data_IF_341355411421
#
_entry.id   IF_341355411421
#
_cell.length_a   1.000
_cell.length_b   1.000
_cell.length_c   1.000
_cell.angle_alpha   90.00
_cell.angle_beta   90.00
_cell.angle_gamma   90.00
#
_symmetry.space_group_name_H-M   'P 1'
#
loop_
_entity.id
_entity.type
_entity.pdbx_description
1 polymer ?
#
# COMPACT_ATOMS: atom_id res chain seq x y z
N UNK A 1 -9.36 22.84 -14.10
CA UNK A 1 -9.49 21.25 -14.67
C UNK A 1 -9.30 21.52 -16.09
N UNK A 2 -8.20 20.77 -16.64
CA UNK A 2 -8.00 20.62 -18.19
C UNK A 2 -8.09 19.02 -18.02
N UNK A 3 -8.93 18.99 -19.30
CA UNK A 3 -9.64 17.50 -19.87
C UNK A 3 -9.19 16.54 -21.51
N UNK A 4 -8.16 16.36 -21.53
CA UNK A 4 -8.54 15.43 -22.69
C UNK A 4 -9.19 13.89 -23.02
N UNK A 5 -9.62 13.36 -24.04
CA UNK A 5 -10.58 12.30 -24.25
C UNK A 5 -9.92 11.56 -25.45
N UNK A 6 -9.98 9.82 -24.97
CA UNK A 6 -10.06 9.33 -26.27
C UNK A 6 -10.86 8.01 -25.87
N UNK A 7 -10.66 7.44 -27.25
CA UNK A 7 -11.60 5.88 -26.55
C UNK A 7 -10.59 4.96 -26.53
N UNK A 8 -11.03 3.70 -26.19
CA UNK A 8 -10.26 2.67 -25.89
C UNK A 8 -11.22 1.50 -25.22
N UNK A 9 -10.50 0.77 -25.93
CA UNK A 9 -11.74 -0.82 -25.87
C UNK A 9 -13.32 -0.74 -25.18
N UNK A 10 -13.73 0.58 -26.34
CA UNK A 10 -15.36 0.62 -26.42
C UNK A 10 -15.89 1.08 -25.04
N UNK A 11 -14.91 2.03 -24.78
CA UNK A 11 -14.81 3.32 -23.34
C UNK A 11 -14.47 4.19 -23.94
N UNK A 12 -15.08 5.35 -23.76
CA UNK A 12 -14.60 7.00 -23.72
C UNK A 12 -13.43 6.71 -22.41
N UNK A 13 -12.33 7.11 -22.57
CA UNK A 13 -11.69 8.01 -21.07
C UNK A 13 -11.51 9.21 -20.93
N UNK A 14 -11.54 9.95 -20.02
CA UNK A 14 -11.05 11.35 -19.99
C UNK A 14 -9.83 10.95 -19.25
N UNK A 15 -8.93 12.25 -19.45
CA UNK A 15 -7.73 12.42 -18.65
C UNK A 15 -7.85 13.86 -18.02
N UNK A 16 -7.97 13.67 -16.76
CA UNK A 16 -8.26 15.27 -15.76
C UNK A 16 -6.79 15.34 -15.47
N UNK A 17 -6.52 17.02 -15.40
CA UNK A 17 -5.42 17.16 -14.45
C UNK A 17 -6.02 18.70 -13.74
N UNK A 18 -6.12 18.38 -12.85
CA UNK A 18 -6.10 19.85 -11.72
C UNK A 18 -4.83 20.31 -10.97
N UNK A 19 -5.10 21.59 -10.63
CA UNK A 19 -4.20 21.89 -10.16
C UNK A 19 -4.94 22.11 -8.34
N UNK A 20 -4.04 21.64 -7.26
CA UNK A 20 -4.59 21.85 -6.22
C UNK A 20 -3.34 22.58 -5.27
N UNK A 21 -3.82 22.90 -3.97
CA UNK A 21 -2.49 23.33 -2.69
C UNK A 21 -1.74 21.96 -2.77
N UNK A 22 -0.59 22.10 -2.32
CA UNK A 22 0.08 21.70 -1.40
C UNK A 22 -0.56 20.85 -0.16
N UNK A 23 -0.87 22.06 0.40
CA UNK A 23 -1.36 21.97 1.79
C UNK A 23 -3.28 22.74 1.54
N UNK A 24 -4.35 21.79 1.39
CA UNK A 24 -5.11 22.31 1.71
C UNK A 24 -6.24 22.98 2.66
N UNK A 25 -5.51 22.85 3.75
CA UNK A 25 -6.00 23.84 4.98
C UNK A 25 -5.46 24.99 5.18
N UNK A 26 -4.70 25.43 4.40
CA UNK A 26 -3.88 27.08 3.98
C UNK A 26 -4.26 27.79 2.59
N UNK A 27 -4.28 28.85 2.64
CA UNK A 27 -4.66 29.67 1.36
C UNK A 27 -3.34 29.04 0.55
N UNK A 28 -3.61 29.02 -0.81
CA UNK A 28 -2.44 29.04 -1.72
C UNK A 28 -1.63 30.12 -1.94
N UNK A 29 -0.35 30.39 -2.18
CA UNK A 29 0.80 31.65 -2.05
C UNK A 29 2.10 30.90 -2.25
N UNK A 30 2.95 31.97 -2.07
CA UNK A 30 4.21 31.57 -1.84
C UNK A 30 4.60 30.26 -0.96
N UNK A 31 4.32 30.45 0.22
CA UNK A 31 4.88 29.60 1.22
C UNK A 31 3.66 28.15 1.31
N UNK A 32 2.64 28.07 0.41
CA UNK A 32 1.79 26.62 -0.16
C UNK A 32 1.62 26.96 -1.50
N UNK A 33 2.26 26.81 -2.67
CA UNK A 33 2.36 26.25 -3.82
C UNK A 33 1.17 25.18 -4.27
N UNK A 34 0.89 25.36 -5.86
CA UNK A 34 0.10 24.41 -5.67
C UNK A 34 0.61 23.24 -6.59
N UNK A 35 0.08 22.20 -6.68
CA UNK A 35 0.82 20.62 -7.40
C UNK A 35 -0.26 20.27 -8.23
N UNK A 36 0.27 19.24 -8.75
CA UNK A 36 -0.79 18.95 -9.97
C UNK A 36 -1.53 17.56 -9.53
N UNK A 37 -2.58 16.69 -9.70
CA UNK A 37 -3.40 15.88 -9.24
C UNK A 37 -4.00 15.33 -10.62
N UNK A 38 -3.48 14.31 -11.05
CA UNK A 38 -4.48 13.24 -12.62
C UNK A 38 -5.33 12.22 -11.39
N UNK A 39 -6.23 12.31 -12.77
CA UNK A 39 -7.08 10.81 -12.63
C UNK A 39 -7.75 10.54 -13.70
N UNK A 40 -7.50 9.72 -14.36
CA UNK A 40 -8.40 8.86 -15.55
C UNK A 40 -9.95 8.23 -15.48
N UNK A 41 -11.09 9.12 -16.26
CA UNK A 41 -12.00 8.71 -15.89
C UNK A 41 -12.44 7.91 -17.19
N UNK A 42 -13.02 6.70 -16.53
CA UNK A 42 -13.66 5.76 -17.57
C UNK A 42 -15.12 5.44 -17.80
N UNK A 43 -15.55 5.64 -19.00
CA UNK A 43 -17.31 5.67 -19.02
C UNK A 43 -17.28 4.33 -20.54
N UNK A 44 -18.36 3.28 -19.62
CA UNK A 44 -19.05 2.66 -20.78
C UNK A 44 -19.61 3.12 -21.34
N UNK A 45 -19.82 3.42 -23.12
CA UNK A 45 -20.62 3.22 -24.24
C UNK A 45 -22.31 3.02 -23.68
N UNK A 46 -22.88 4.51 -23.54
CA UNK A 46 -24.41 4.11 -23.33
C UNK A 46 -24.51 4.34 -21.75
N UNK A 47 -23.67 4.64 -21.33
CA UNK A 47 -23.32 5.03 -19.35
C UNK A 47 -22.48 6.46 -19.07
N UNK A 48 -22.92 7.13 -20.01
CA UNK A 48 -22.32 8.46 -19.78
C UNK A 48 -23.06 9.61 -18.99
N UNK A 49 -24.56 8.89 -18.17
CA UNK A 49 -24.72 9.51 -17.06
C UNK A 49 -25.17 8.96 -16.14
N UNK A 50 -23.93 7.69 -15.83
CA UNK A 50 -24.03 6.73 -14.83
C UNK A 50 -23.36 7.73 -13.43
N UNK A 51 -23.56 7.73 -12.23
CA UNK A 51 -22.54 8.16 -10.86
C UNK A 51 -21.73 7.42 -10.61
N UNK A 52 -20.70 8.67 -10.07
CA UNK A 52 -19.28 8.18 -9.90
C UNK A 52 -18.71 7.65 -8.69
N UNK A 53 -18.06 6.51 -9.57
CA UNK A 53 -17.37 5.83 -7.94
C UNK A 53 -15.79 6.06 -8.70
N UNK A 54 -14.60 6.95 -7.34
CA UNK A 54 -13.82 6.68 -7.48
C UNK A 54 -12.64 5.37 -6.78
N UNK A 55 -12.03 5.25 -7.50
CA UNK A 55 -11.08 3.98 -6.80
C UNK A 55 -9.97 4.89 -6.35
N UNK A 56 -9.49 4.25 -5.15
CA UNK A 56 -8.48 5.09 -4.37
C UNK A 56 -7.34 3.72 -4.07
N UNK A 57 -6.33 3.56 -5.08
CA UNK A 57 -5.28 2.60 -4.61
C UNK A 57 -4.54 2.39 -3.53
N UNK A 58 -4.27 0.98 -3.25
CA UNK A 58 -3.42 0.74 -2.05
C UNK A 58 -1.59 0.94 -2.48
N UNK A 59 -0.79 0.48 -1.39
CA UNK A 59 0.18 0.87 -1.30
C UNK A 59 0.36 1.51 0.01
N UNK A 60 1.03 2.53 0.46
CA UNK A 60 1.11 3.95 -0.15
C UNK A 60 2.17 3.58 -1.32
N UNK A 61 2.27 4.92 -2.32
CA UNK A 61 2.83 5.28 -3.44
C UNK A 61 2.85 4.66 -4.43
N UNK A 62 1.64 3.93 -4.85
CA UNK A 62 1.46 3.35 -6.10
C UNK A 62 0.63 3.97 -7.01
N UNK A 63 0.67 4.37 -8.44
CA UNK A 63 -0.47 4.76 -8.84
C UNK A 63 -1.71 3.96 -9.36
N UNK A 64 -2.91 4.62 -9.66
CA UNK A 64 -3.95 4.02 -9.84
C UNK A 64 -3.56 2.88 -10.86
N UNK A 65 -4.13 1.66 -11.24
CA UNK A 65 -3.82 0.68 -12.38
C UNK A 65 -4.74 1.53 -13.75
N UNK A 66 -3.89 1.41 -14.47
CA UNK A 66 -4.12 1.62 -16.19
C UNK A 66 -5.35 0.67 -16.95
N UNK A 67 -6.58 1.63 -17.01
CA UNK A 67 -7.30 0.71 -17.92
C UNK A 67 -6.92 0.38 -19.23
N UNK A 68 -7.27 -0.89 -19.27
CA UNK A 68 -7.01 -2.04 -20.37
C UNK A 68 -6.71 -3.48 -20.03
N UNK A 69 -6.12 -4.22 -20.85
CA UNK A 69 -6.32 -5.85 -20.42
C UNK A 69 -6.63 -6.25 -19.16
N UNK A 70 -5.42 -5.37 -18.17
CA UNK A 70 -5.33 -5.89 -17.34
C UNK A 70 -5.81 -5.67 -16.15
N UNK A 71 -6.72 -4.63 -16.39
CA UNK A 71 -7.55 -4.19 -15.13
C UNK A 71 -8.39 -4.71 -14.02
N UNK A 72 -8.37 -5.86 -14.50
CA UNK A 72 -9.22 -7.31 -13.72
C UNK A 72 -10.44 -7.13 -13.97
N UNK A 73 -11.43 -7.88 -13.27
CA UNK A 73 -12.87 -8.22 -13.16
C UNK A 73 -13.53 -7.25 -12.51
N UNK A 74 -13.01 -7.11 -10.92
CA UNK A 74 -13.60 -5.48 -10.19
C UNK A 74 -13.83 -4.08 -10.95
N UNK A 75 -12.79 -3.67 -12.05
CA UNK A 75 -13.36 -2.21 -13.64
C UNK A 75 -14.34 -2.60 -13.84
N UNK A 76 -14.36 -3.49 -14.48
CA UNK A 76 -15.53 -4.44 -15.99
C UNK A 76 -16.92 -4.66 -14.56
N UNK A 77 -16.79 -5.13 -13.45
CA UNK A 77 -18.12 -5.05 -12.40
C UNK A 77 -18.60 -3.62 -12.01
N UNK A 78 -17.53 -2.69 -11.85
CA UNK A 78 -18.04 -1.35 -11.31
C UNK A 78 -18.64 -0.10 -12.88
N UNK A 79 -17.79 -0.40 -14.01
CA UNK A 79 -18.03 0.41 -15.27
C UNK A 79 -19.44 0.11 -15.67
N UNK A 80 -20.19 -1.40 -14.97
CA UNK A 80 -21.87 -1.38 -15.46
C UNK A 80 -22.54 -0.78 -14.83
N UNK A 81 -22.22 0.01 -13.74
CA UNK A 81 -22.97 0.80 -13.06
C UNK A 81 -22.66 2.30 -12.61
N UNK A 82 -21.31 2.73 -13.21
CA UNK A 82 -20.53 3.23 -12.38
C UNK A 82 -19.99 4.10 -13.63
N UNK A 83 -19.96 5.81 -13.73
CA UNK A 83 -18.51 6.33 -14.14
C UNK A 83 -17.31 5.89 -13.26
N UNK A 84 -16.12 5.20 -13.75
CA UNK A 84 -15.14 5.02 -12.92
C UNK A 84 -13.58 5.74 -12.99
N UNK A 85 -13.62 6.67 -11.88
CA UNK A 85 -12.23 7.43 -11.77
C UNK A 85 -11.00 7.05 -11.11
N UNK A 86 -10.14 6.63 -11.86
CA UNK A 86 -8.96 6.33 -11.33
C UNK A 86 -7.67 6.96 -11.19
N UNK A 87 -7.68 7.47 -9.72
CA UNK A 87 -7.26 8.97 -8.85
C UNK A 87 -5.79 8.10 -8.81
N UNK A 88 -4.46 9.02 -9.70
CA UNK A 88 -3.68 8.96 -9.25
C UNK A 88 -3.27 9.93 -8.44
N UNK A 89 -2.94 9.38 -6.87
CA UNK A 89 -2.97 9.61 -5.74
C UNK A 89 -1.48 11.30 -5.81
N UNK A 90 -1.33 12.25 -5.20
CA UNK A 90 -0.27 13.03 -5.12
C UNK A 90 0.66 12.10 -4.39
N UNK A 91 1.98 12.80 -5.52
CA UNK A 91 3.45 12.12 -4.99
C UNK A 91 3.22 10.46 -6.44
N UNK A 92 2.42 10.17 -6.91
CA UNK A 92 1.98 8.81 -7.74
C UNK A 92 1.64 9.45 -9.05
N UNK A 93 1.87 8.40 -10.36
CA UNK A 93 1.41 7.88 -11.46
C UNK A 93 2.18 9.39 -12.12
N UNK A 94 1.20 10.09 -13.08
CA UNK A 94 0.77 10.99 -13.79
C UNK A 94 1.06 12.45 -12.93
N UNK A 95 0.50 12.17 -11.54
CA UNK A 95 0.17 12.82 -10.28
C UNK A 95 1.69 14.01 -10.40
N UNK A 96 1.98 14.78 -9.55
CA UNK A 96 2.91 15.46 -8.97
C UNK A 96 3.78 14.18 -8.60
N UNK A 97 5.02 14.01 -9.12
CA UNK A 97 5.86 12.79 -8.68
C UNK A 97 6.44 13.32 -7.57
N UNK A 98 6.95 11.89 -6.65
CA UNK A 98 8.12 12.02 -5.47
C UNK A 98 9.28 10.82 -5.67
N UNK A 99 9.84 11.70 -5.54
CA UNK A 99 11.20 10.47 -5.50
C UNK A 99 12.48 11.64 -5.44
N UNK A 100 14.17 11.26 -5.39
CA UNK A 100 14.79 11.96 -4.70
C UNK A 100 15.52 13.24 -5.61
N UNK A 101 14.74 12.67 -6.90
CA UNK A 101 15.14 13.94 -8.27
C UNK A 101 14.19 15.15 -7.89
N UNK A 102 12.89 14.45 -7.98
CA UNK A 102 11.75 15.66 -7.68
C UNK A 102 12.49 16.78 -6.27
N UNK A 103 12.58 16.10 -5.71
CA UNK A 103 12.99 16.67 -3.81
C UNK A 103 13.91 17.17 -3.81
N UNK A 104 15.11 17.29 -4.99
CA UNK A 104 16.31 17.66 -5.39
C UNK A 104 16.18 19.20 -5.44
N UNK A 105 15.14 19.65 -5.52
CA UNK A 105 15.20 21.51 -5.39
C UNK A 105 15.15 22.01 -3.85
N UNK A 106 15.28 21.04 -2.79
CA UNK A 106 14.56 21.32 -1.39
C UNK A 106 16.48 20.60 -0.84
N UNK A 107 17.01 21.82 -0.01
CA UNK A 107 18.36 21.24 0.20
C UNK A 107 18.78 20.73 1.43
N UNK A 108 17.23 20.90 2.47
CA UNK A 108 17.32 19.86 3.88
C UNK A 108 16.94 18.36 3.75
N UNK A 109 17.14 18.07 4.69
CA UNK A 109 16.10 16.74 4.75
C UNK A 109 14.85 16.90 5.93
N UNK A 110 14.95 18.47 6.48
CA UNK A 110 14.00 18.70 7.16
C UNK A 110 12.84 19.43 6.38
N UNK A 111 13.42 20.37 5.37
CA UNK A 111 12.80 20.88 4.11
C UNK A 111 11.44 19.74 3.39
N UNK A 112 12.50 18.94 3.04
CA UNK A 112 11.86 17.68 2.07
C UNK A 112 11.01 16.71 3.31
N UNK A 113 10.93 16.81 4.21
CA UNK A 113 10.25 15.88 5.15
C UNK A 113 9.13 17.09 5.58
N UNK A 114 9.30 18.15 5.67
CA UNK A 114 8.34 19.18 5.80
C UNK A 114 7.31 18.97 4.56
N UNK A 115 7.77 19.01 3.41
CA UNK A 115 7.13 18.70 2.38
C UNK A 115 6.63 17.89 1.89
N UNK A 116 6.88 16.42 2.36
CA UNK A 116 6.21 14.98 2.22
C UNK A 116 5.24 14.92 3.40
N UNK A 117 5.04 15.62 4.45
CA UNK A 117 4.06 15.21 5.41
C UNK A 117 2.84 16.14 4.56
N UNK A 118 2.86 16.30 3.13
CA UNK A 118 1.83 17.06 2.69
C UNK A 118 0.98 15.96 1.37
N UNK A 119 2.14 15.14 2.04
CA UNK A 119 1.23 13.58 1.13
C UNK A 119 0.56 12.28 1.49
N UNK A 120 -0.09 12.61 2.80
CA UNK A 120 -0.67 11.31 3.53
C UNK A 120 -2.24 11.37 3.20
N UNK A 121 -3.10 10.80 4.06
CA UNK A 121 -4.10 10.35 3.72
C UNK A 121 -4.95 11.37 3.66
N UNK A 122 -4.85 12.39 4.79
CA UNK A 122 -5.61 13.26 4.46
C UNK A 122 -6.04 14.65 3.32
N UNK A 123 -4.52 14.91 3.22
CA UNK A 123 -4.54 15.43 1.88
C UNK A 123 -5.19 14.91 0.27
N UNK A 124 -4.66 13.66 0.23
CA UNK A 124 -5.24 12.90 -0.96
C UNK A 124 -6.90 13.23 -0.94
N UNK A 125 -7.49 13.45 0.16
CA UNK A 125 -9.10 13.06 0.81
C UNK A 125 -9.68 14.48 0.02
N UNK A 126 -9.02 15.51 0.46
CA UNK A 126 -9.03 17.13 0.48
C UNK A 126 -9.11 16.75 -1.39
N UNK A 127 -7.92 16.49 -2.03
CA UNK A 127 -7.69 16.38 -3.72
C UNK A 127 -8.70 15.23 -4.15
N UNK A 128 -9.36 14.46 -3.63
CA UNK A 128 -10.51 13.65 -4.14
C UNK A 128 -11.26 14.48 -4.12
N UNK A 129 -11.81 15.24 -2.78
CA UNK A 129 -13.15 16.28 -3.04
C UNK A 129 -12.81 17.57 -3.21
N UNK A 130 -11.95 17.78 -4.19
CA UNK A 130 -11.69 18.78 -5.32
C UNK A 130 -11.81 18.51 -6.48
N UNK A 131 -11.34 17.25 -6.91
CA UNK A 131 -11.85 16.66 -7.90
C UNK A 131 -13.43 16.31 -8.03
N UNK A 132 -13.78 15.66 -6.95
CA UNK A 132 -15.42 15.04 -7.08
C UNK A 132 -16.39 16.84 -7.26
N UNK A 133 -15.79 17.83 -6.84
CA UNK A 133 -16.42 19.13 -6.90
C UNK A 133 -16.44 19.49 -8.43
N UNK A 134 -15.17 19.72 -9.09
CA UNK A 134 -14.81 19.98 -10.72
C UNK A 134 -16.00 18.63 -11.32
N UNK A 135 -15.77 17.11 -11.10
CA UNK A 135 -17.00 16.72 -11.96
C UNK A 135 -18.54 16.48 -11.99
N UNK A 136 -18.52 16.32 -10.34
CA UNK A 136 -19.78 16.10 -9.86
C UNK A 136 -20.63 16.91 -8.80
N UNK A 137 -19.92 18.45 -9.23
CA UNK A 137 -20.41 19.60 -8.50
C UNK A 137 -20.64 18.85 -6.92
N UNK A 138 -22.37 19.41 -6.28
CA UNK A 138 -22.41 18.99 -5.29
C UNK A 138 -22.91 17.79 -4.74
N UNK A 139 -23.11 16.98 -5.79
CA UNK A 139 -22.98 15.55 -5.61
C UNK A 139 -22.22 14.29 -5.11
N UNK A 140 -22.54 13.66 -4.60
CA UNK A 140 -21.64 12.74 -3.11
C UNK A 140 -21.19 11.91 -4.67
N UNK A 141 -20.32 11.40 -4.37
CA UNK A 141 -19.70 9.96 -5.25
C UNK A 141 -19.57 8.48 -3.73
N UNK A 142 -19.40 7.26 -5.01
CA UNK A 142 -19.00 6.40 -4.23
C UNK A 142 -17.45 5.98 -4.10
N UNK A 143 -16.93 5.40 -3.46
CA UNK A 143 -15.25 4.77 -3.47
C UNK A 143 -15.61 3.54 -3.40
N UNK A 144 -14.09 3.25 -4.27
CA UNK A 144 -13.91 1.73 -3.77
C UNK A 144 -12.41 2.11 -3.58
N UNK A 145 -11.90 1.81 -1.93
CA UNK A 145 -10.69 1.78 -1.43
C UNK A 145 -10.22 0.56 -1.10
N UNK A 146 -9.05 0.16 -1.98
CA UNK A 146 -8.08 -1.49 -1.94
C UNK A 146 -7.17 -0.98 -1.04
N UNK A 147 -7.13 -1.58 0.48
CA UNK A 147 -5.78 -1.91 0.61
C UNK A 147 -5.84 -0.31 1.88
N UNK A 148 -4.44 0.49 1.66
CA UNK A 148 -4.24 1.77 1.91
C UNK A 148 -5.18 2.48 1.03
N UNK A 149 -5.50 2.63 0.04
CA UNK A 149 -7.33 3.01 -0.24
C UNK A 149 -8.07 3.01 0.55
N UNK A 150 -8.15 1.67 1.09
CA UNK A 150 -9.20 2.07 2.41
C UNK A 150 -8.90 2.61 3.79
N UNK A 151 -7.47 2.71 4.18
CA UNK A 151 -7.66 3.76 4.63
C UNK A 151 -7.86 5.16 4.42
N UNK A 152 -7.51 5.55 3.22
CA UNK A 152 -7.89 6.73 2.36
C UNK A 152 -9.54 6.92 2.79
N UNK A 153 -10.18 5.78 2.65
CA UNK A 153 -11.29 5.77 2.58
C UNK A 153 -12.34 5.95 4.05
N UNK A 154 -11.38 5.45 5.50
CA UNK A 154 -11.56 5.51 6.75
C UNK A 154 -11.73 6.72 6.79
N UNK A 155 -10.56 7.32 6.25
CA UNK A 155 -9.81 9.17 6.37
C UNK A 155 -10.80 9.84 6.04
N UNK A 156 -11.30 9.33 4.82
CA UNK A 156 -12.54 10.32 4.28
C UNK A 156 -13.75 10.67 5.17
N UNK A 157 -14.02 9.41 5.43
CA UNK A 157 -15.30 9.02 6.51
C UNK A 157 -15.33 9.98 7.36
N UNK A 158 -13.98 10.61 8.08
CA UNK A 158 -13.73 11.30 9.06
C UNK A 158 -13.81 12.31 8.42
N UNK A 159 -12.94 13.04 7.62
CA UNK A 159 -12.58 14.39 7.19
C UNK A 159 -14.10 15.01 6.32
N UNK A 160 -14.25 14.25 5.36
CA UNK A 160 -15.27 14.95 4.32
C UNK A 160 -16.73 14.29 4.39
N UNK A 161 -17.25 13.43 4.92
CA UNK A 161 -18.32 12.39 5.02
C UNK A 161 -19.58 12.94 3.99
N UNK A 162 -19.28 14.09 3.95
CA UNK A 162 -20.23 14.74 2.54
C UNK A 162 -20.00 14.52 1.39
N UNK A 163 -19.10 14.33 1.15
CA UNK A 163 -18.51 14.20 -0.61
C UNK A 163 -18.85 12.77 -0.43
N UNK A 164 -19.51 11.63 0.19
CA UNK A 164 -19.44 10.25 -0.04
C UNK A 164 -21.24 9.51 -0.28
N UNK A 165 -21.34 8.71 -0.85
CA UNK A 165 -22.46 8.44 -0.84
C UNK A 165 -22.59 6.82 -0.70
N UNK A 166 -21.74 6.52 -0.76
CA UNK A 166 -21.19 5.09 0.00
C UNK A 166 -19.94 4.77 -0.20
N UNK A 167 -19.53 3.53 0.53
CA UNK A 167 -18.14 3.46 0.26
C UNK A 167 -17.74 1.98 0.48
N UNK A 168 -17.23 1.42 -0.53
CA UNK A 168 -16.72 -0.28 -0.62
C UNK A 168 -15.02 0.10 -0.23
N UNK A 169 -14.95 -0.82 0.41
CA UNK A 169 -13.74 -1.32 1.21
C UNK A 169 -12.88 -2.50 0.91
N UNK A 170 -11.89 -3.01 0.40
CA UNK A 170 -11.17 -4.27 0.05
C UNK A 170 -9.96 -4.75 1.04
N UNK A 171 -10.03 -5.62 2.00
CA UNK A 171 -8.61 -5.45 2.53
C UNK A 171 -7.94 -4.13 3.39
N UNK A 172 -8.48 -3.62 3.36
CA UNK A 172 -8.16 -1.57 4.10
C UNK A 172 -9.04 -1.04 5.04
N UNK A 173 -9.66 -1.96 5.99
CA UNK A 173 -9.95 -1.48 7.34
C UNK A 173 -8.93 -0.86 8.31
N UNK A 174 -8.29 0.35 8.39
CA UNK A 174 -6.96 0.58 9.16
C UNK A 174 -7.51 0.16 10.84
N UNK A 175 -6.57 -0.60 11.88
CA UNK A 175 -6.51 -0.45 13.35
C UNK A 175 -6.56 1.04 13.59
N UNK A 176 -7.32 1.16 14.05
CA UNK A 176 -7.38 2.76 15.18
C UNK A 176 -6.25 2.53 16.53
N UNK A 177 -5.34 2.13 16.50
CA UNK A 177 -4.46 0.98 17.20
C UNK A 177 -3.19 1.99 17.33
N UNK A 178 -1.79 1.99 18.16
CA UNK A 178 -0.89 2.20 18.11
C UNK A 178 -0.35 1.51 17.04
N UNK A 179 1.00 1.77 16.34
CA UNK A 179 1.40 1.05 15.28
C UNK A 179 2.22 0.15 15.93
N UNK A 180 2.68 -0.28 17.12
CA UNK A 180 3.26 -1.18 17.59
C UNK A 180 2.47 -2.44 17.80
N UNK A 181 0.71 -2.36 18.02
CA UNK A 181 0.38 -3.02 17.89
C UNK A 181 0.11 -3.58 16.97
N UNK A 182 -0.26 -2.86 15.92
CA UNK A 182 -0.54 -3.53 14.36
C UNK A 182 0.78 -4.27 13.92
N UNK A 183 1.71 -3.85 13.70
CA UNK A 183 3.29 -4.63 13.57
C UNK A 183 3.05 -6.25 14.65
N UNK A 184 2.45 -5.93 15.69
CA UNK A 184 2.78 -7.28 16.64
C UNK A 184 1.39 -8.79 16.09
N UNK A 185 0.41 -8.07 15.62
CA UNK A 185 -0.41 -8.77 14.79
C UNK A 185 0.30 -9.37 13.27
N UNK A 186 0.82 -8.34 12.64
CA UNK A 186 1.13 -8.41 11.27
C UNK A 186 2.29 -9.53 11.02
N UNK A 187 3.09 -9.55 12.19
CA UNK A 187 4.43 -10.16 12.63
C UNK A 187 3.86 -11.94 12.95
N UNK A 188 2.88 -11.78 13.73
CA UNK A 188 1.43 -13.05 13.54
C UNK A 188 1.53 -13.59 12.93
N UNK A 189 0.74 -12.97 11.90
CA UNK A 189 -0.12 -13.28 10.67
C UNK A 189 1.17 -13.98 9.51
N UNK A 190 2.42 -13.13 9.31
CA UNK A 190 3.25 -13.12 8.61
C UNK A 190 4.01 -14.81 8.98
N UNK A 191 4.21 -14.89 10.01
CA UNK A 191 4.89 -16.15 10.97
C UNK A 191 3.88 -17.28 10.88
N UNK A 192 2.29 -17.24 10.83
CA UNK A 192 1.38 -18.16 10.62
C UNK A 192 1.56 -18.53 9.08
N UNK A 193 1.48 -17.67 8.08
CA UNK A 193 2.11 -17.70 6.44
C UNK A 193 3.05 -18.25 6.02
N UNK A 194 4.01 -18.15 6.52
CA UNK A 194 5.54 -18.95 6.55
C UNK A 194 5.46 -20.19 6.81
N UNK A 195 4.94 -20.26 7.85
CA UNK A 195 4.76 -21.97 8.28
C UNK A 195 3.66 -22.41 7.37
N UNK A 196 2.32 -22.23 7.08
CA UNK A 196 1.89 -23.12 6.52
C UNK A 196 2.59 -22.82 4.34
N UNK A 197 3.38 -21.66 4.07
CA UNK A 197 4.08 -21.88 2.95
C UNK A 197 4.66 -23.29 3.10
N UNK A 198 6.17 -23.00 4.24
CA UNK A 198 7.05 -24.25 4.37
C UNK A 198 6.42 -25.71 4.83
N UNK A 199 5.20 -25.42 5.04
CA UNK A 199 4.93 -26.72 5.18
C UNK A 199 4.20 -27.50 3.76
N UNK A 200 3.99 -26.71 3.24
CA UNK A 200 3.87 -27.30 1.70
C UNK A 200 4.62 -27.06 0.58
N UNK A 201 5.54 -26.51 1.23
CA UNK A 201 7.48 -26.37 0.17
C UNK A 201 8.37 -26.56 1.14
N UNK A 202 8.17 -28.02 1.83
CA UNK A 202 9.38 -28.25 2.53
C UNK A 202 10.98 -27.90 2.15
N UNK A 203 11.24 -27.36 1.01
CA UNK A 203 12.48 -27.53 0.38
C UNK A 203 13.32 -26.20 0.01
N UNK A 204 11.59 -25.47 0.24
CA UNK A 204 11.63 -23.60 0.13
C UNK A 204 12.59 -23.26 1.47
N UNK A 205 11.87 -23.73 2.34
CA UNK A 205 12.60 -23.57 3.67
C UNK A 205 14.32 -23.26 3.82
N UNK A 206 14.53 -24.52 3.40
CA UNK A 206 15.75 -24.91 3.62
C UNK A 206 17.03 -23.98 2.44
N UNK A 207 16.31 -24.12 1.61
CA UNK A 207 16.63 -22.88 -0.29
C UNK A 207 16.85 -21.40 0.71
N UNK A 208 15.69 -21.12 1.07
CA UNK A 208 15.92 -19.96 1.94
C UNK A 208 17.24 -19.79 3.09
N UNK A 209 17.02 -20.56 3.65
CA UNK A 209 18.50 -20.91 4.95
C UNK A 209 19.42 -20.72 4.18
N UNK A 210 19.84 -21.61 3.15
CA UNK A 210 21.37 -21.77 2.53
C UNK A 210 21.32 -20.52 1.46
N UNK A 211 20.42 -19.61 0.76
CA UNK A 211 20.42 -18.47 0.59
C UNK A 211 21.22 -17.22 1.42
N UNK A 212 20.42 -17.18 2.70
CA UNK A 212 20.93 -16.37 3.65
C UNK A 212 22.23 -16.41 4.02
N UNK A 213 22.16 -17.76 4.55
CA UNK A 213 23.45 -18.50 4.93
C UNK A 213 24.92 -17.93 3.69
N UNK A 214 24.51 -18.02 2.25
CA UNK A 214 25.47 -18.16 1.65
C UNK A 214 25.80 -16.02 1.38
N UNK A 215 24.64 -15.66 1.72
CA UNK A 215 24.35 -14.11 1.42
C UNK A 215 25.34 -13.38 3.00
N UNK A 216 25.54 -14.04 3.75
CA UNK A 216 25.80 -13.52 4.89
C UNK A 216 27.47 -13.54 4.67
N UNK A 217 28.60 -14.92 4.35
CA UNK A 217 29.55 -15.02 3.95
C UNK A 217 30.27 -14.76 2.59
N UNK A 218 29.24 -14.26 1.53
CA UNK A 218 29.34 -13.37 0.11
C UNK A 218 28.81 -11.96 -0.06
N UNK A 219 29.20 -11.97 -0.79
CA UNK A 219 29.09 -10.71 -1.62
C UNK A 219 28.37 -11.03 -2.89
N UNK A 220 26.98 -10.97 -3.17
CA UNK A 220 26.25 -11.47 -4.33
C UNK A 220 25.44 -9.63 -4.90
N UNK A 221 25.61 -9.36 -5.43
CA UNK A 221 25.45 -7.97 -6.41
C UNK A 221 23.61 -7.97 -6.73
N UNK A 222 22.75 -7.42 -6.71
CA UNK A 222 21.85 -7.09 -7.63
C UNK A 222 22.28 -6.09 -8.77
N UNK A 223 21.78 -6.60 -10.26
CA UNK A 223 21.38 -5.88 -11.34
C UNK A 223 21.94 -4.41 -11.12
N UNK A 224 21.19 -3.55 -9.77
CA UNK A 224 21.12 -2.24 -10.03
C UNK A 224 23.03 -2.09 -9.22
N UNK A 225 23.49 -2.55 -8.43
CA UNK A 225 25.00 -2.60 -8.55
C UNK A 225 24.94 -2.74 -6.81
N UNK A 226 24.09 -2.68 -5.97
CA UNK A 226 23.97 -3.02 -4.13
C UNK A 226 24.33 -4.28 -4.09
N UNK A 227 24.85 -4.01 -3.13
CA UNK A 227 24.76 -5.63 -2.22
C UNK A 227 23.55 -6.48 -2.05
N UNK A 228 23.59 -7.88 -2.20
CA UNK A 228 22.25 -8.53 -1.40
C UNK A 228 22.33 -8.83 0.11
N UNK A 229 21.55 -8.52 0.54
CA UNK A 229 22.22 -8.90 1.83
C UNK A 229 20.98 -9.83 2.25
N UNK A 230 20.94 -10.82 3.60
CA UNK A 230 20.00 -11.71 4.09
C UNK A 230 18.80 -11.04 4.40
N UNK A 231 18.81 -10.34 4.75
CA UNK A 231 17.76 -9.38 5.17
C UNK A 231 16.89 -9.11 4.30
N UNK A 232 17.36 -8.31 3.13
CA UNK A 232 16.99 -7.93 2.21
C UNK A 232 15.97 -9.01 1.43
N UNK A 233 16.85 -10.30 1.32
CA UNK A 233 16.35 -10.93 0.32
C UNK A 233 14.74 -11.73 1.22
N UNK A 234 15.13 -11.78 2.21
CA UNK A 234 13.51 -12.20 2.95
C UNK A 234 12.47 -11.15 3.24
N UNK A 235 12.51 -9.78 2.48
CA UNK A 235 11.79 -9.00 2.02
C UNK A 235 10.91 -9.55 1.03
N UNK A 236 11.11 -10.95 0.00
CA UNK A 236 10.19 -11.75 -0.49
C UNK A 236 9.07 -12.01 -0.08
N UNK A 237 9.56 -11.85 1.41
CA UNK A 237 7.99 -12.62 1.84
C UNK A 237 6.97 -11.76 1.67
N UNK A 238 6.45 -10.60 0.97
CA UNK A 238 5.79 -9.80 0.80
C UNK A 238 5.07 -10.88 -0.28
N UNK A 239 5.65 -11.37 -0.92
CA UNK A 239 4.68 -12.80 -1.90
C UNK A 239 3.72 -13.62 -1.74
N UNK A 240 3.86 -14.07 0.12
CA UNK A 240 2.94 -14.92 1.17
C UNK A 240 1.55 -13.95 1.09
N UNK A 241 1.77 -12.81 0.99
CA UNK A 241 0.21 -11.80 1.21
C UNK A 241 -0.75 -12.21 0.31
N UNK A 242 -0.32 -12.63 -1.44
CA UNK A 242 -0.88 -12.04 -2.40
C UNK A 242 -1.32 -14.06 -3.15
N UNK A 243 -3.01 -13.80 -3.61
CA UNK A 243 -3.49 -15.12 -4.05
C UNK A 243 -2.52 -16.00 -5.09
N UNK A 244 -1.42 -15.35 -5.61
CA UNK A 244 -1.35 -16.45 -7.44
C UNK A 244 0.64 -15.87 -6.81
N UNK A 245 0.88 -15.22 -5.21
CA UNK A 245 2.20 -15.47 -5.91
C UNK A 245 2.91 -16.23 -4.82
N UNK A 246 2.60 -17.23 -4.01
CA UNK A 246 2.83 -18.32 -3.01
C UNK A 246 3.43 -19.31 -4.60
N UNK A 247 2.21 -19.28 -5.26
CA UNK A 247 3.35 -20.14 -6.22
C UNK A 247 4.64 -19.73 -7.47
N UNK A 248 4.25 -18.46 -7.61
CA UNK A 248 5.64 -17.70 -7.59
C UNK A 248 6.79 -17.79 -6.90
N UNK A 249 6.76 -17.26 -5.97
CA UNK A 249 7.58 -17.99 -4.46
C UNK A 249 8.42 -18.88 -4.87
N UNK A 250 7.26 -19.90 -4.74
CA UNK A 250 7.99 -21.06 -5.14
C UNK A 250 8.89 -21.22 -6.44
N UNK A 251 8.83 -21.33 -7.62
CA UNK A 251 9.01 -21.54 -8.76
C UNK A 251 10.35 -20.31 -8.66
N UNK A 252 10.54 -19.57 -8.03
CA UNK A 252 11.93 -18.33 -7.74
C UNK A 252 12.75 -18.88 -7.24
N UNK A 253 12.16 -19.99 -6.10
CA UNK A 253 13.19 -20.64 -5.16
C UNK A 253 13.91 -21.66 -5.87
N UNK A 254 12.66 -22.24 -7.34
CA UNK A 254 13.67 -23.55 -7.28
C UNK A 254 15.14 -23.76 -8.41
N UNK A 255 15.73 -22.51 -8.58
CA UNK A 255 16.87 -22.76 -9.34
C UNK A 255 18.04 -21.51 -9.22
N UNK A 256 18.16 -20.92 -7.81
CA UNK A 256 18.87 -19.72 -8.01
C UNK A 256 20.09 -19.48 -7.93
N UNK A 257 20.79 -20.98 -8.06
CA UNK A 257 22.33 -21.05 -8.05
C UNK A 257 22.95 -21.35 -9.76
N UNK A 258 24.03 -20.93 -9.80
CA UNK A 258 25.12 -20.86 -11.01
C UNK A 258 26.35 -21.91 -10.40
N UNK A 259 27.13 -22.90 -11.21
CA UNK A 259 28.95 -22.73 -10.70
C UNK A 259 29.23 -21.63 -11.94
N UNK A 260 30.57 -21.03 -11.30
CA UNK A 260 31.12 -20.19 -11.62
C UNK A 260 32.92 -20.45 -11.64
N UNK A 261 33.41 -21.04 -12.38
CA UNK A 261 34.66 -21.41 -11.98
C UNK A 261 34.40 -22.41 -10.72
N UNK A 262 33.68 -23.24 -10.52
CA UNK A 262 33.64 -24.14 -9.80
C UNK A 262 33.16 -23.63 -8.39
N UNK A 263 33.01 -22.24 -8.54
CA UNK A 263 32.58 -21.97 -7.08
C UNK A 263 30.89 -21.36 -7.62
N UNK A 264 29.99 -21.85 -5.96
CA UNK A 264 28.90 -21.91 -6.14
C UNK A 264 28.30 -20.75 -6.35
N UNK A 265 28.02 -19.58 -6.87
CA UNK A 265 27.55 -18.31 -7.10
C UNK A 265 25.63 -18.33 -7.18
N UNK A 266 25.11 -16.84 -6.86
CA UNK A 266 23.48 -17.36 -7.29
C UNK A 266 23.70 -16.55 -8.89
N UNK A 267 23.04 -17.06 -9.32
CA UNK A 267 22.57 -17.02 -11.18
C UNK A 267 21.74 -15.49 -11.46
N UNK A 268 22.47 -14.91 -12.35
CA UNK A 268 21.58 -13.64 -12.40
C UNK A 268 20.44 -13.48 -13.03
N UNK A 269 19.92 -14.14 -13.41
CA UNK A 269 18.46 -14.58 -13.67
C UNK A 269 17.55 -14.34 -11.79
N UNK A 270 18.23 -15.04 -10.88
CA UNK A 270 17.68 -15.20 -9.65
C UNK A 270 18.14 -13.48 -9.07
N UNK A 271 19.36 -13.21 -9.33
CA UNK A 271 19.54 -11.67 -8.73
C UNK A 271 18.64 -10.78 -9.62
N UNK A 272 18.42 -10.28 -10.26
CA UNK A 272 17.34 -10.17 -11.51
C UNK A 272 16.23 -9.91 -11.02
N UNK A 273 15.49 -11.27 -10.89
CA UNK A 273 14.31 -11.30 -10.39
C UNK A 273 13.68 -11.03 -8.53
N UNK A 274 15.14 -11.28 -8.03
CA UNK A 274 14.88 -11.00 -6.47
C UNK A 274 14.92 -9.39 -6.44
N UNK A 275 16.01 -8.31 -7.22
CA UNK A 275 15.68 -6.97 -7.11
C UNK A 275 14.55 -6.60 -7.83
N UNK A 276 13.33 -7.26 -9.06
CA UNK A 276 12.13 -6.71 -9.05
C UNK A 276 11.25 -6.59 -7.90
N UNK A 277 11.53 -7.75 -6.73
CA UNK A 277 10.73 -8.25 -5.99
C UNK A 277 11.35 -7.09 -4.40
N UNK A 278 11.99 -6.88 -4.66
CA UNK A 278 12.47 -5.74 -3.21
C UNK A 278 12.81 -4.60 -3.65
N UNK A 279 12.85 -4.47 -4.90
CA UNK A 279 12.48 -2.96 -5.50
C UNK A 279 11.35 -1.92 -5.24
N UNK A 280 11.63 -1.17 -3.90
CA UNK A 280 9.65 -0.23 -4.26
C UNK A 280 10.32 1.20 -4.43
N UNK A 281 8.93 1.65 -4.95
CA UNK A 281 8.62 3.10 -4.79
C UNK A 281 9.38 3.98 -3.46
N UNK A 282 9.56 5.16 -4.12
CA UNK A 282 10.73 5.69 -3.01
C UNK A 282 9.87 6.01 -1.98
N UNK A 283 8.22 6.55 -2.24
CA UNK A 283 7.05 6.99 -1.42
C UNK A 283 6.43 5.83 -0.76
N UNK A 284 6.75 4.30 -1.07
CA UNK A 284 6.28 3.31 -0.79
C UNK A 284 7.04 3.18 0.97
N UNK A 285 8.44 3.10 0.48
CA UNK A 285 9.39 2.85 1.65
C UNK A 285 9.45 4.22 2.84
N UNK A 286 9.25 5.32 2.41
CA UNK A 286 9.11 7.04 2.96
C UNK A 286 7.48 6.68 4.27
N UNK A 287 6.82 6.07 3.81
CA UNK A 287 4.91 6.03 4.38
C UNK A 287 4.59 4.74 4.53
N UNK A 288 5.34 3.88 4.25
CA UNK A 288 4.86 2.78 4.83
C UNK A 288 4.60 2.32 6.43
N UNK A 289 5.01 3.20 7.07
CA UNK A 289 5.10 3.54 8.76
C UNK A 289 4.50 4.72 8.65
N UNK A 290 4.65 5.83 8.21
CA UNK A 290 4.36 6.83 8.12
C UNK A 290 2.54 7.50 8.63
N UNK A 291 2.12 6.64 7.51
CA UNK A 291 0.53 6.33 6.91
C UNK A 291 0.02 5.96 8.80
N UNK A 292 0.94 5.81 9.72
CA UNK A 292 0.18 5.38 10.92
C UNK A 292 0.53 6.23 11.86
N UNK A 293 1.60 7.69 12.03
CA UNK A 293 1.70 8.32 12.40
C UNK A 293 0.14 9.11 13.19
N UNK A 294 0.52 9.23 14.26
CA UNK A 294 -0.79 10.64 14.82
C UNK A 294 -2.40 9.93 14.40
N UNK A 295 -2.14 9.07 13.73
CA UNK A 295 -3.18 8.57 13.12
C UNK A 295 -4.55 8.52 14.09
N UNK A 296 -4.99 8.97 14.75
CA UNK A 296 -6.08 9.09 15.99
C UNK A 296 -5.71 10.48 16.86
N UNK A 297 -6.87 11.19 17.12
CA UNK A 297 -6.59 11.92 18.41
C UNK A 297 -5.75 11.53 19.44
N UNK A 298 -5.77 10.63 20.44
CA UNK A 298 -5.15 9.65 21.65
C UNK A 298 -3.54 9.85 20.84
N UNK A 299 -3.44 9.14 20.03
CA UNK A 299 -1.51 8.72 19.45
C UNK A 299 -1.06 10.46 19.01
N UNK A 300 -1.57 11.51 19.26
CA UNK A 300 -0.92 12.37 18.75
C UNK A 300 0.27 12.71 19.75
N UNK A 301 1.37 13.21 19.87
CA UNK A 301 2.68 13.11 20.29
C UNK A 301 3.30 11.63 20.40
N UNK A 302 2.66 10.35 19.87
CA UNK A 302 3.73 9.48 19.49
C UNK A 302 4.43 9.65 17.98
N UNK A 303 5.25 8.54 18.32
CA UNK A 303 6.14 8.30 17.19
C UNK A 303 6.13 7.13 16.42
N UNK A 304 5.85 6.64 15.37
CA UNK A 304 6.57 5.12 15.41
C UNK A 304 7.52 4.64 15.01
N UNK A 305 8.60 5.53 15.10
CA UNK A 305 10.38 5.03 15.78
C UNK A 305 10.89 3.58 15.16
N UNK A 306 10.01 3.25 13.89
CA UNK A 306 10.92 2.20 12.94
C UNK A 306 9.99 0.85 14.14
N UNK A 307 8.48 1.10 14.05
CA UNK A 307 7.88 -0.32 14.88
C UNK A 307 8.56 -1.51 14.11
N UNK A 308 8.35 -1.53 12.84
CA UNK A 308 8.62 -2.55 12.22
C UNK A 308 9.93 -3.53 12.90
N UNK A 309 11.46 -2.53 12.33
CA UNK A 309 12.35 -2.83 12.59
C UNK A 309 12.79 -3.00 14.51
N UNK A 310 11.98 -2.28 14.90
CA UNK A 310 12.30 -3.17 16.62
C UNK A 310 11.88 -4.12 16.68
N UNK A 311 10.36 -4.23 16.26
CA UNK A 311 9.35 -5.61 16.94
C UNK A 311 10.15 -6.56 16.08
N UNK A 312 10.75 -6.59 14.98
CA UNK A 312 11.72 -7.88 14.45
C UNK A 312 12.63 -8.55 15.71
N UNK A 313 13.39 -7.67 16.41
CA UNK A 313 14.31 -7.88 17.13
C UNK A 313 13.51 -8.83 18.26
N UNK A 314 12.31 -8.58 18.51
CA UNK A 314 11.73 -9.23 19.88
C UNK A 314 11.38 -10.56 19.50
N UNK A 315 10.66 -10.90 18.03
CA UNK A 315 9.73 -11.32 17.95
C UNK A 315 10.65 -12.93 16.99
N UNK A 316 10.57 -13.75 17.87
CA UNK A 316 11.15 -15.25 16.92
C UNK A 316 11.01 -15.50 15.25
N UNK A 317 12.27 -15.28 15.00
CA UNK A 317 12.34 -15.94 13.31
C UNK A 317 12.47 -14.87 12.53
N UNK A 318 11.80 -13.20 13.20
CA UNK A 318 12.48 -12.18 12.32
C UNK A 318 13.44 -11.19 12.71
N UNK A 319 13.83 -11.53 13.49
CA UNK A 319 15.64 -10.53 13.93
C UNK A 319 16.20 -10.52 12.82
N UNK A 320 17.28 -9.68 12.89
CA UNK A 320 17.54 -9.52 11.37
C UNK A 320 19.23 -10.35 11.52
N UNK A 321 20.15 -10.46 12.84
CA UNK A 321 20.85 -11.55 12.67
C UNK A 321 20.45 -13.04 13.47
N UNK A 322 19.29 -13.36 13.23
CA UNK A 322 18.74 -14.65 13.14
C UNK A 322 19.69 -15.71 12.37
N UNK A 323 20.07 -16.47 13.09
CA UNK A 323 20.90 -17.18 11.95
C UNK A 323 19.98 -18.76 11.36
N UNK A 324 20.56 -18.30 9.71
CA UNK A 324 19.67 -19.49 8.92
C UNK A 324 20.24 -20.54 9.10
N UNK A 325 21.73 -21.22 10.01
CA UNK A 325 21.93 -22.42 9.68
C UNK A 325 21.50 -23.03 11.41
N UNK A 326 20.76 -22.36 11.89
CA UNK A 326 20.01 -23.19 13.19
C UNK A 326 18.80 -23.42 13.26
N UNK A 327 18.21 -24.55 13.04
CA UNK A 327 17.36 -25.56 12.70
C UNK A 327 16.73 -25.43 13.83
N UNK A 328 17.22 -25.11 14.98
CA UNK A 328 15.89 -25.43 16.48
C UNK A 328 15.18 -23.85 16.80
N UNK A 329 15.82 -22.87 15.60
CA UNK A 329 14.69 -21.62 15.93
C UNK A 329 14.31 -21.26 14.57
N UNK A 330 13.05 -21.16 14.50
CA UNK A 330 12.58 -20.35 13.51
C UNK A 330 12.79 -19.28 12.80
N UNK A 331 12.91 -19.14 11.06
CA UNK A 331 13.19 -18.55 10.37
C UNK A 331 12.51 -17.91 8.91
N UNK A 332 12.29 -17.32 9.30
CA UNK A 332 10.91 -16.52 8.72
C UNK A 332 11.20 -15.26 7.54
N UNK A 333 10.47 -15.45 6.63
CA UNK A 333 10.35 -14.50 5.15
C UNK A 333 9.34 -12.91 5.91
N UNK A 334 9.95 -11.72 6.17
CA UNK A 334 9.30 -10.73 6.24
C UNK A 334 8.02 -10.50 5.53
N UNK A 335 6.92 -9.86 5.72
CA UNK A 335 5.83 -9.54 5.37
C UNK A 335 6.39 -8.14 5.10
N UNK A 336 5.14 -7.11 4.92
CA UNK A 336 5.06 -5.95 4.68
C UNK A 336 5.77 -5.22 5.60
N UNK A 337 6.44 -5.46 6.37
CA UNK A 337 7.21 -4.54 7.36
C UNK A 337 8.63 -3.92 6.81
N UNK A 338 8.49 -2.87 6.64
CA UNK A 338 9.78 -1.86 5.63
C UNK A 338 10.72 -1.59 6.76
N UNK A 339 11.95 -2.08 6.94
CA UNK A 339 12.94 -1.81 7.87
C UNK A 339 13.61 -0.87 7.24
N UNK A 340 14.52 0.16 8.53
CA UNK A 340 14.99 1.03 8.68
C UNK A 340 16.69 0.90 7.90
N UNK A 341 17.17 -0.47 7.51
CA UNK A 341 18.50 -0.62 6.81
C UNK A 341 18.36 -0.49 4.85
N UNK A 342 16.68 -0.81 4.69
CA UNK A 342 16.40 -0.78 3.00
C UNK A 342 16.91 0.75 3.16
N UNK A 343 16.81 1.88 3.71
CA UNK A 343 17.28 3.50 3.21
C UNK A 343 19.38 3.46 3.47
N UNK A 344 19.84 2.32 4.06
CA UNK A 344 21.21 2.03 3.65
C UNK A 344 21.77 1.20 2.71
N UNK A 345 20.98 0.61 1.96
CA UNK A 345 21.05 -0.94 0.99
C UNK A 345 20.09 -0.48 -0.57
N UNK A 346 19.32 -0.05 -0.17
CA UNK A 346 18.80 0.21 -1.71
C UNK A 346 19.08 1.41 -2.28
N UNK A 347 19.36 1.82 -3.60
CA UNK A 347 20.58 3.06 -4.13
C UNK A 347 19.12 4.08 -4.32
N UNK A 348 17.76 4.06 -4.74
CA UNK A 348 16.88 4.73 -4.87
C UNK A 348 16.38 5.42 -3.30
N UNK A 349 16.28 4.93 -2.48
CA UNK A 349 15.95 5.64 -1.22
C UNK A 349 17.04 5.72 -0.42
N UNK A 350 18.65 5.38 -0.36
CA UNK A 350 19.46 6.14 0.61
C UNK A 350 19.81 7.62 0.57
N UNK A 351 19.38 8.18 -0.97
CA UNK A 351 19.27 9.62 -1.05
C UNK A 351 18.06 10.12 0.40
N UNK A 352 17.10 9.43 0.31
CA UNK A 352 15.92 9.80 1.03
C UNK A 352 16.04 9.10 2.65
N UNK A 353 16.96 8.58 3.28
CA UNK A 353 17.34 8.20 4.44
C UNK A 353 17.05 9.26 5.89
N UNK A 354 17.61 10.16 5.93
CA UNK A 354 17.10 11.43 6.71
C UNK A 354 16.13 11.91 6.62
N UNK A 355 15.29 12.00 5.35
CA UNK A 355 13.74 12.31 5.27
C UNK A 355 12.95 11.30 6.28
N UNK A 356 13.58 10.00 5.71
CA UNK A 356 12.78 8.77 6.20
C UNK A 356 13.12 8.72 7.97
N UNK A 357 14.30 9.19 8.31
CA UNK A 357 14.22 9.28 10.12
C UNK A 357 13.64 10.54 10.62
N UNK A 358 13.62 11.82 9.77
CA UNK A 358 12.42 12.94 10.79
C UNK A 358 11.05 12.15 10.45
N UNK A 359 10.75 11.34 9.37
CA UNK A 359 9.12 11.09 9.41
C UNK A 359 9.09 10.03 10.52
N UNK A 360 9.68 9.07 10.91
CA UNK A 360 9.98 8.28 11.59
C UNK A 360 9.91 8.49 13.10
N UNK A 361 10.36 9.93 13.32
CA UNK A 361 10.60 10.43 14.46
C UNK A 361 8.99 11.49 14.91
N UNK A 362 8.27 11.84 13.77
CA UNK A 362 7.16 12.81 14.01
C UNK A 362 6.17 12.70 15.00
N UNK A 363 5.58 13.15 15.80
CA UNK A 363 5.05 13.53 16.89
C UNK A 363 3.83 14.12 16.86
N UNK A 364 4.12 15.36 15.81
CA UNK A 364 3.06 16.22 15.63
C UNK A 364 2.62 16.56 14.14
N UNK A 365 1.20 15.19 13.94
CA UNK A 365 0.81 16.00 13.05
C UNK A 365 -1.18 15.64 13.03
N UNK A 366 -1.82 16.28 12.39
CA UNK A 366 -3.29 15.95 12.00
C UNK A 366 -3.52 14.75 12.12
N UNK A 367 -4.34 14.16 13.22
CA UNK A 367 -5.28 12.60 13.22
C UNK A 367 -5.54 12.52 11.33
N UNK A 368 -5.73 11.47 11.10
CA UNK A 368 -6.24 11.08 9.56
C UNK A 368 -7.37 10.42 9.92
N UNK A 369 -7.91 10.21 11.47
CA UNK A 369 -8.71 8.95 11.86
C UNK A 369 -9.46 10.10 13.13
N UNK A 370 -10.80 10.02 12.64
CA UNK A 370 -11.29 11.17 14.16
C UNK A 370 -12.72 10.14 14.76
N UNK A 371 -12.26 8.61 15.55
CA UNK A 371 -13.37 8.26 16.31
C UNK A 371 -15.00 8.44 16.52
N UNK A 372 -15.07 9.49 17.42
CA UNK A 372 -16.13 9.91 17.10
C UNK A 372 -16.64 10.94 16.12
N UNK A 373 -16.49 11.27 15.37
CA UNK A 373 -17.31 11.34 13.64
C UNK A 373 -17.34 9.54 13.06
N UNK A 374 -16.67 8.93 13.08
CA UNK A 374 -16.68 7.66 12.61
C UNK A 374 -17.54 6.88 13.72
N UNK A 375 -17.96 6.60 14.69
CA UNK A 375 -18.79 5.89 15.45
C UNK A 375 -20.21 6.81 15.18
N UNK A 376 -20.50 7.69 14.34
CA UNK A 376 -21.46 8.75 14.08
C UNK A 376 -22.03 8.63 12.46
N UNK A 377 -21.22 7.86 11.64
CA UNK A 377 -21.10 7.63 10.19
C UNK A 377 -22.49 7.04 9.84
N UNK A 378 -22.99 7.65 8.95
CA UNK A 378 -24.24 7.07 8.46
C UNK A 378 -24.30 7.40 6.81
N UNK A 379 -22.56 7.47 6.37
CA UNK A 379 -22.25 6.79 4.82
C UNK A 379 -22.78 5.11 4.48
N UNK A 380 -23.38 4.49 3.75
CA UNK A 380 -23.44 3.49 3.79
C UNK A 380 -21.85 2.48 3.33
N UNK A 381 -21.44 1.89 4.52
CA UNK A 381 -20.37 1.22 3.93
C UNK A 381 -20.34 -0.54 4.02
N UNK A 382 -20.04 -1.25 2.64
CA UNK A 382 -19.50 -2.42 2.81
C UNK A 382 -17.84 -2.54 2.52
N UNK A 383 -17.67 -3.70 3.04
CA UNK A 383 -16.21 -4.04 3.82
C UNK A 383 -15.58 -5.87 3.46
N UNK A 384 -14.68 -5.96 2.86
CA UNK A 384 -14.20 -7.12 2.36
C UNK A 384 -12.81 -7.36 3.33
N UNK A 385 -12.96 -8.28 4.40
CA UNK A 385 -11.98 -8.62 5.44
C UNK A 385 -11.97 -10.16 4.94
N UNK A 386 -10.17 -10.46 4.51
CA UNK A 386 -9.76 -11.09 3.93
C UNK A 386 -9.44 -12.09 5.50
N UNK A 387 -9.53 -13.58 5.45
CA UNK A 387 -9.42 -14.34 6.99
C UNK A 387 -7.88 -14.13 7.51
N UNK A 388 -7.01 -14.62 6.41
CA UNK A 388 -5.92 -14.69 7.02
C UNK A 388 -4.58 -13.78 6.45
N UNK A 389 -5.55 -12.45 6.14
CA UNK A 389 -4.65 -11.18 5.58
C UNK A 389 -3.27 -11.07 6.36
N UNK A 390 -2.34 -10.96 6.11
CA UNK A 390 -1.20 -10.61 7.14
C UNK A 390 -0.67 -9.48 6.48
N UNK A 391 -1.06 -8.53 6.06
CA UNK A 391 -0.50 -7.12 6.03
C UNK A 391 -1.55 -6.13 6.90
N UNK A 392 -3.25 -6.09 6.62
CA UNK A 392 -4.65 -5.45 7.33
C UNK A 392 -4.95 -6.98 8.17
N UNK A 393 -4.59 -7.22 9.48
CA UNK A 393 -5.07 -7.98 10.51
C UNK A 393 -6.60 -7.58 10.55
N UNK A 394 -7.11 -8.87 10.37
CA UNK A 394 -8.80 -8.89 10.56
C UNK A 394 -9.28 -8.53 11.70
N UNK A 395 -8.73 -8.73 13.03
CA UNK A 395 -9.14 -8.76 13.97
C UNK A 395 -9.52 -6.92 14.23
N UNK A 396 -8.67 -6.29 14.10
CA UNK A 396 -8.36 -4.48 13.60
C UNK A 396 -9.51 -4.07 12.81
N UNK A 397 -9.89 -4.92 11.51
CA UNK A 397 -10.73 -4.79 10.38
C UNK A 397 -12.29 -4.52 10.89
N UNK A 398 -12.57 -5.69 11.67
CA UNK A 398 -13.86 -6.35 12.21
C UNK A 398 -14.02 -5.10 13.20
N UNK A 399 -13.81 -5.06 14.26
CA UNK A 399 -13.20 -3.67 15.12
C UNK A 399 -13.65 -2.46 14.36
N UNK A 400 -12.95 -1.63 13.45
CA UNK A 400 -12.96 -0.69 12.91
C UNK A 400 -13.85 -0.69 11.95
N UNK A 401 -14.43 -1.76 11.46
CA UNK A 401 -15.83 -1.96 10.59
C UNK A 401 -17.26 -1.59 11.50
N UNK A 402 -17.05 -2.42 12.77
CA UNK A 402 -17.96 -1.95 13.78
C UNK A 402 -18.26 -0.61 14.17
N UNK A 403 -17.09 -0.38 14.18
CA UNK A 403 -17.11 1.16 14.75
C UNK A 403 -18.17 2.21 13.72
N UNK A 404 -17.45 2.40 12.35
CA UNK A 404 -18.35 2.89 11.38
C UNK A 404 -19.52 2.33 10.88
N UNK A 405 -20.09 1.02 11.03
CA UNK A 405 -21.46 0.80 10.76
C UNK A 405 -20.93 -0.07 9.82
N UNK A 406 -20.04 -0.67 9.09
CA UNK A 406 -19.87 -1.42 8.10
C UNK A 406 -20.63 -2.79 8.00
N UNK A 407 -21.05 -3.09 6.56
CA UNK A 407 -21.42 -4.43 6.53
C UNK A 407 -20.36 -5.33 6.32
N UNK A 408 -19.91 -6.35 6.70
CA UNK A 408 -18.92 -7.26 5.97
C UNK A 408 -19.19 -8.68 5.17
N UNK A 409 -17.82 -8.77 4.40
CA UNK A 409 -17.95 -9.74 3.90
C UNK A 409 -16.35 -10.53 4.04
N UNK A 410 -16.69 -11.47 5.04
CA UNK A 410 -15.45 -12.03 5.43
C UNK A 410 -15.24 -13.21 4.98
N UNK A 411 -13.82 -13.65 4.45
CA UNK A 411 -13.42 -14.54 3.62
C UNK A 411 -12.43 -15.56 3.49
N UNK A 412 -12.12 -16.37 3.58
CA UNK A 412 -10.25 -17.03 3.68
C UNK A 412 -10.44 -17.77 2.09
N UNK A 413 -11.74 -17.19 0.75
CA UNK A 413 -11.29 -17.94 -0.69
C UNK A 413 -10.44 -16.57 -1.19
N UNK A 414 -9.86 -16.13 -0.70
CA UNK A 414 -8.82 -15.02 -1.30
C UNK A 414 -7.75 -14.64 -0.15
N UNK A 415 -6.84 -13.81 -0.92
CA UNK A 415 -5.54 -12.76 -0.40
C UNK A 415 -5.34 -11.55 -0.25
N UNK A 416 -5.13 -11.10 0.54
CA UNK A 416 -4.62 -9.51 0.33
C UNK A 416 -5.16 -8.97 -0.98
N UNK A 417 -5.09 -9.50 -1.96
CA UNK A 417 -5.42 -8.92 -3.23
C UNK A 417 -6.42 -9.28 -4.24
N UNK A 418 -7.84 -9.63 -2.89
CA UNK A 418 -9.30 -10.50 -3.71
C UNK A 418 -9.97 -9.53 -4.17
N UNK A 419 -9.75 -8.63 -4.43
CA UNK A 419 -10.22 -7.79 -5.27
C UNK A 419 -9.87 -7.93 -6.65
N UNK A 420 -8.83 -8.12 -6.74
CA UNK A 420 -8.02 -7.86 -8.49
C UNK A 420 -8.23 -9.79 -8.99
N UNK A 421 -8.43 -10.65 -7.65
CA UNK A 421 -8.65 -12.22 -8.47
C UNK A 421 -9.80 -12.79 -8.10
N UNK A 422 -10.83 -12.36 -8.01
CA UNK A 422 -11.90 -12.85 -7.74
C UNK A 422 -12.39 -12.78 -9.24
N UNK A 423 -12.37 -11.95 -10.14
CA UNK A 423 -12.75 -11.73 -11.27
C UNK A 423 -14.23 -10.66 -11.13
N UNK A 424 -13.99 -10.02 -10.47
CA UNK A 424 -15.34 -8.88 -9.81
C UNK A 424 -16.33 -9.61 -8.42
N UNK A 425 -16.34 -11.05 -8.49
CA UNK A 425 -16.95 -11.44 -7.40
C UNK A 425 -17.17 -10.62 -6.06
N UNK A 426 -15.92 -10.02 -5.62
CA UNK A 426 -15.97 -9.44 -4.38
C UNK A 426 -16.74 -7.95 -4.70
N UNK A 427 -16.10 -7.25 -5.37
CA UNK A 427 -16.83 -6.04 -5.68
C UNK A 427 -18.42 -5.75 -5.68
N UNK A 428 -18.61 -7.41 -6.46
CA UNK A 428 -20.51 -7.29 -6.40
C UNK A 428 -21.05 -8.14 -5.69
N UNK A 429 -20.52 -8.77 -4.50
CA UNK A 429 -21.00 -8.63 -3.39
C UNK A 429 -20.74 -7.41 -2.05
N UNK A 430 -20.08 -6.98 -2.17
CA UNK A 430 -19.92 -5.69 -1.87
C UNK A 430 -21.40 -4.48 -2.44
N UNK A 431 -21.22 -4.57 -3.50
CA UNK A 431 -22.56 -3.96 -4.01
C UNK A 431 -24.02 -4.44 -3.65
N UNK A 432 -24.09 -5.84 -3.54
CA UNK A 432 -25.12 -6.23 -2.96
C UNK A 432 -25.46 -6.05 -1.53
N UNK A 433 -24.20 -5.96 -0.86
CA UNK A 433 -24.47 -5.77 0.67
C UNK A 433 -25.13 -4.48 1.24
N UNK A 434 -24.94 -3.17 0.05
CA UNK A 434 -25.07 -1.72 -0.10
C UNK A 434 -26.44 -1.77 -0.25
N UNK A 435 -26.84 -2.72 -1.46
CA UNK A 435 -28.54 -2.69 -2.10
C UNK A 435 -29.58 -2.96 -0.69
N UNK A 436 -28.72 -4.00 0.30
CA UNK A 436 -29.89 -4.49 1.31
C UNK A 436 -30.03 -3.37 2.29
#
# INVERSE_FOLDING_TARGET
MHTESYLHHGHTVYEHRLDVPLDHLRPTGEDNPTIQVFAREVVRQGREDAPYAVFLQGGPGYPSPRFGTFTGGWMNRLLQDYRVVLLDQRGTGQSTRMDAQALSHLDTDEEKAAYLRHFRQDQIVYDAEALRRELCGDDPWTTLGQSFGGFITTSYLSLAPQGLKASLITGGLPGLVHVDDIYRLTYERTAARNRTYFQRHPGDERTVRELCAHLADTEETLPTGERLSPARLRMIGMMLGGQGNTDQLHYLLEGPWTSVRGQRRLSSQFLAAIGSQVDVAPIYGLFQEYIYACATPDLVGTATLWAADRLAEEIPGFAKDANPLDESEPFYLTGEHFMRRVFDEDPGLAPLKGVAEILASTTEAAPVYLPDVLAQNTVPVAAAVYYDDMFVPRELSVETGELIGARHYITNEYQHDGSAYSGGKVVSHLLDLLAD
#
